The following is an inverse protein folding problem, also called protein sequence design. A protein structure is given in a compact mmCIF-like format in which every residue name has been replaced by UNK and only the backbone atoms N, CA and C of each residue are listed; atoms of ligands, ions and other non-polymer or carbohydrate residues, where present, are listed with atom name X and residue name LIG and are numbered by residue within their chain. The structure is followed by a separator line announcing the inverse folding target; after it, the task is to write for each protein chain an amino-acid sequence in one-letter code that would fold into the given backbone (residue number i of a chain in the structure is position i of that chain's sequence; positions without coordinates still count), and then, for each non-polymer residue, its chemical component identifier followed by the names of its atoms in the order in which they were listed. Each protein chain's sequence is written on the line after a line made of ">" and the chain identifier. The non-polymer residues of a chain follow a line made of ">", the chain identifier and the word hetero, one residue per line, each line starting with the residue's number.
data_IF_867396238884
#
_entry.id   IF_867396238884
#
_cell.length_a   1.000
_cell.length_b   1.000
_cell.length_c   1.000
_cell.angle_alpha   90.00
_cell.angle_beta   90.00
_cell.angle_gamma   90.00
#
_symmetry.space_group_name_H-M   'P 1'
#
loop_
_entity.id
_entity.type
_entity.pdbx_description
1 polymer ?
#
# COMPACT_ATOMS: atom_id res chain seq x y z
N UNK A 1 -4.21 27.13 -13.39
CA UNK A 1 -4.71 26.16 -13.96
C UNK A 1 -5.10 25.24 -13.52
N UNK A 2 -6.11 24.84 -13.54
CA UNK A 2 -6.55 23.43 -12.63
C UNK A 2 -5.80 21.95 -13.48
N UNK A 3 -4.53 21.46 -12.90
CA UNK A 3 -4.09 20.36 -12.77
C UNK A 3 -4.74 19.65 -12.69
N UNK A 4 -4.04 18.19 -13.31
CA UNK A 4 -5.00 16.32 -13.09
C UNK A 4 -4.82 16.57 -11.50
N UNK A 5 -5.65 15.53 -10.73
CA UNK A 5 -5.73 15.46 -9.74
C UNK A 5 -4.94 14.38 -9.43
N UNK A 6 -4.15 14.26 -7.99
CA UNK A 6 -3.42 13.52 -8.21
C UNK A 6 -3.81 11.89 -7.57
N UNK A 7 -3.68 10.57 -8.29
CA UNK A 7 -4.34 9.37 -7.52
C UNK A 7 -3.45 8.59 -6.82
N UNK A 8 -3.05 7.94 -5.72
CA UNK A 8 -2.08 6.94 -5.26
C UNK A 8 -2.82 5.37 -5.08
N UNK A 9 -2.10 4.44 -5.25
CA UNK A 9 -2.92 3.42 -5.19
C UNK A 9 -1.68 2.34 -4.62
N UNK A 10 -1.89 1.98 -3.68
CA UNK A 10 -1.11 1.25 -2.88
C UNK A 10 -1.45 -0.35 -2.97
N UNK A 11 -0.36 -1.42 -3.26
CA UNK A 11 -1.01 -2.88 -3.04
C UNK A 11 0.74 -3.64 -2.16
N UNK A 12 -0.31 -4.49 -1.47
CA UNK A 12 0.74 -4.65 -0.35
C UNK A 12 1.00 -6.36 -1.98
N UNK A 13 2.28 -6.58 -1.47
CA UNK A 13 3.04 -7.85 -2.36
C UNK A 13 2.63 -9.26 -1.91
N UNK A 14 1.32 -9.70 -2.10
CA UNK A 14 0.87 -10.96 -1.64
C UNK A 14 1.05 -11.98 -2.35
N UNK A 15 1.99 -12.13 -3.56
CA UNK A 15 1.79 -12.84 -4.54
C UNK A 15 1.39 -12.41 -5.73
N UNK A 16 1.33 -13.37 -6.51
CA UNK A 16 1.15 -13.02 -8.54
C UNK A 16 -0.51 -12.96 -8.29
N UNK A 17 -0.62 -11.70 -9.13
CA UNK A 17 -1.77 -10.74 -9.08
C UNK A 17 -2.55 -12.12 -10.28
N UNK A 18 -4.06 -12.81 -9.73
CA UNK A 18 -4.89 -13.28 -10.52
C UNK A 18 -5.87 -12.66 -11.63
N UNK A 19 -7.09 -13.03 -12.45
CA UNK A 19 -7.44 -12.93 -13.13
C UNK A 19 -8.56 -11.55 -12.23
N UNK A 20 -9.28 -12.02 -10.98
CA UNK A 20 -9.81 -11.05 -10.48
C UNK A 20 -9.76 -9.88 -9.85
N UNK A 21 -7.67 -9.71 -10.11
CA UNK A 21 -7.34 -8.05 -9.57
C UNK A 21 -7.44 -7.38 -11.33
N UNK A 22 -7.48 -8.23 -11.87
CA UNK A 22 -7.71 -7.86 -13.59
C UNK A 22 -8.65 -7.03 -13.76
N UNK A 23 -9.64 -7.94 -13.55
CA UNK A 23 -11.00 -7.35 -14.08
C UNK A 23 -11.74 -6.05 -12.51
N UNK A 24 -11.36 -6.44 -11.50
CA UNK A 24 -11.38 -5.46 -10.35
C UNK A 24 -11.14 -4.50 -10.46
N UNK A 25 -9.70 -4.24 -10.72
CA UNK A 25 -9.42 -2.83 -10.49
C UNK A 25 -7.80 -2.28 -11.49
N UNK A 26 -7.07 -3.70 -11.97
CA UNK A 26 -5.66 -3.08 -13.10
C UNK A 26 -6.15 -2.57 -14.54
N UNK A 27 -7.29 -3.37 -14.75
CA UNK A 27 -7.90 -2.48 -16.25
C UNK A 27 -8.57 -1.04 -15.37
N UNK A 28 -9.19 -0.77 -14.95
CA UNK A 28 -9.80 0.62 -14.86
C UNK A 28 -8.30 1.65 -14.21
N UNK A 29 -7.17 1.26 -13.60
CA UNK A 29 -6.03 2.22 -13.18
C UNK A 29 -5.30 2.00 -14.64
N UNK A 30 -5.46 1.46 -15.41
CA UNK A 30 -4.40 1.83 -16.94
C UNK A 30 -5.57 2.79 -17.77
N UNK A 31 -6.37 2.81 -17.19
CA UNK A 31 -7.48 4.15 -17.88
C UNK A 31 -7.13 5.18 -17.38
N UNK A 32 -6.97 5.17 -15.87
CA UNK A 32 -7.00 6.52 -15.17
C UNK A 32 -5.51 6.96 -15.66
N UNK A 33 -4.66 6.35 -15.67
CA UNK A 33 -3.39 7.14 -16.17
C UNK A 33 -3.90 8.10 -17.27
N UNK A 34 -4.83 8.17 -17.95
CA UNK A 34 -5.01 9.33 -19.15
C UNK A 34 -5.47 10.41 -18.04
N UNK A 35 -6.13 10.15 -17.44
CA UNK A 35 -7.44 11.39 -16.64
C UNK A 35 -7.14 11.78 -15.30
N UNK A 36 -5.73 11.13 -14.33
CA UNK A 36 -4.82 11.13 -13.33
C UNK A 36 -3.58 11.61 -13.34
N UNK A 37 -3.18 11.99 -12.67
CA UNK A 37 -1.29 11.55 -11.70
C UNK A 37 -1.31 10.15 -11.05
N UNK A 38 -1.23 9.32 -11.90
CA UNK A 38 -0.91 8.45 -10.87
C UNK A 38 0.00 8.15 -10.60
N UNK A 39 0.34 7.05 -9.16
CA UNK A 39 1.48 6.93 -8.13
C UNK A 39 1.21 5.32 -7.49
N UNK A 40 2.06 4.60 -7.73
CA UNK A 40 1.59 3.33 -7.74
C UNK A 40 2.82 2.92 -6.74
N UNK A 41 1.95 2.46 -5.82
CA UNK A 41 3.18 1.86 -4.70
C UNK A 41 2.87 0.23 -4.30
N UNK A 42 4.30 -0.03 -4.25
CA UNK A 42 4.10 -1.40 -3.37
C UNK A 42 4.92 -1.41 -2.12
N UNK A 43 3.98 -1.91 -1.23
CA UNK A 43 4.27 -1.69 0.13
C UNK A 43 4.68 -2.45 0.82
N UNK A 44 6.02 -2.92 0.82
CA UNK A 44 6.68 -4.51 1.26
C UNK A 44 7.03 -4.59 2.45
N UNK A 45 7.32 -3.32 2.82
CA UNK A 45 6.99 -3.18 5.02
C UNK A 45 6.06 -3.65 5.41
N UNK A 46 4.88 -3.94 4.63
CA UNK A 46 3.13 -3.73 5.06
C UNK A 46 2.89 -5.36 5.04
N UNK A 47 4.12 -6.05 4.91
CA UNK A 47 3.81 -7.64 4.49
C UNK A 47 3.93 -8.60 6.21
N UNK A 48 2.92 -8.65 6.71
CA UNK A 48 3.01 -9.21 8.23
C UNK A 48 3.23 -10.47 8.26
N UNK A 49 2.55 -11.31 7.12
CA UNK A 49 2.08 -13.18 7.26
C UNK A 49 3.21 -13.66 6.44
N UNK A 50 4.21 -12.86 6.24
CA UNK A 50 5.53 -14.08 5.60
C UNK A 50 7.12 -12.88 5.78
N UNK A 51 6.28 -11.83 6.58
CA UNK A 51 7.93 -11.19 7.38
C UNK A 51 9.14 -11.73 7.54
N UNK A 52 8.95 -12.88 8.27
CA UNK A 52 10.41 -13.82 8.32
C UNK A 52 11.07 -14.47 7.50
N UNK A 53 10.54 -13.96 5.95
CA UNK A 53 10.75 -14.73 4.59
C UNK A 53 11.62 -13.30 3.46
N UNK A 54 12.46 -12.86 4.11
CA UNK A 54 12.76 -12.11 3.33
C UNK A 54 12.98 -12.16 1.56
N UNK A 55 13.36 -13.74 1.37
CA UNK A 55 13.47 -13.78 0.10
C UNK A 55 11.68 -14.01 -0.99
N UNK A 56 10.89 -14.64 -0.14
CA UNK A 56 9.42 -14.44 -0.78
C UNK A 56 9.44 -13.07 -0.72
N UNK A 57 9.52 -12.25 0.14
CA UNK A 57 8.64 -10.84 0.22
C UNK A 57 9.30 -9.84 -0.99
N UNK A 58 10.73 -10.14 -1.26
CA UNK A 58 11.26 -10.22 -2.77
C UNK A 58 11.09 -10.10 -3.78
N UNK A 59 10.60 -11.85 -3.83
CA UNK A 59 9.92 -12.25 -5.32
C UNK A 59 8.25 -11.46 -5.89
N UNK A 60 8.04 -11.72 -4.18
CA UNK A 60 6.55 -10.96 -4.27
C UNK A 60 6.06 -9.66 -5.08
N UNK A 61 7.49 -8.74 -4.93
CA UNK A 61 7.60 -7.61 -5.36
C UNK A 61 7.71 -7.23 -6.58
N UNK A 62 8.82 -7.93 -7.25
CA UNK A 62 8.77 -8.43 -8.66
C UNK A 62 7.56 -8.84 -8.92
N UNK A 63 7.18 -10.04 -8.65
CA UNK A 63 5.64 -10.64 -9.35
C UNK A 63 4.85 -9.59 -9.61
N UNK A 64 4.45 -8.72 -8.53
CA UNK A 64 3.55 -7.66 -8.79
C UNK A 64 4.25 -6.81 -9.73
N UNK A 65 5.04 -6.28 -9.69
CA UNK A 65 5.62 -5.39 -10.80
C UNK A 65 5.99 -5.54 -11.93
N UNK A 66 6.04 -7.18 -12.19
CA UNK A 66 5.98 -7.58 -13.43
C UNK A 66 4.31 -7.58 -14.13
N UNK A 67 3.47 -8.14 -12.96
CA UNK A 67 1.81 -8.36 -13.60
C UNK A 67 1.64 -6.76 -13.95
N UNK A 68 2.03 -5.97 -13.03
CA UNK A 68 1.85 -4.31 -13.38
C UNK A 68 1.83 -4.07 -14.66
N UNK A 69 3.27 -3.75 -14.97
CA UNK A 69 3.89 -4.01 -16.36
C UNK A 69 3.27 -4.80 -18.00
N UNK A 70 2.76 -5.77 -17.40
CA UNK A 70 2.38 -6.77 -18.40
C UNK A 70 0.81 -6.41 -18.52
N UNK A 71 0.13 -5.96 -17.55
CA UNK A 71 -1.18 -5.51 -17.95
C UNK A 71 -1.37 -4.04 -18.59
N UNK A 72 -0.47 -3.33 -18.87
CA UNK A 72 -0.04 -2.38 -19.06
C UNK A 72 -0.27 -0.71 -18.73
N UNK A 73 0.15 -0.69 -17.03
CA UNK A 73 0.53 0.12 -16.44
C UNK A 73 2.06 0.58 -17.14
N UNK A 74 2.18 1.81 -17.34
CA UNK A 74 2.99 2.66 -18.87
C UNK A 74 3.72 3.63 -17.56
N UNK A 75 5.05 3.30 -17.04
CA UNK A 75 5.71 3.89 -16.20
C UNK A 75 6.07 5.23 -16.28
N UNK A 76 6.16 5.70 -18.17
CA UNK A 76 5.97 7.00 -18.61
C UNK A 76 5.20 8.02 -18.39
N UNK A 77 3.95 7.03 -17.85
CA UNK A 77 2.61 8.36 -17.49
C UNK A 77 2.35 8.22 -16.14
N UNK A 78 3.27 7.83 -15.48
CA UNK A 78 2.73 7.31 -13.98
C UNK A 78 4.38 6.78 -13.15
N UNK A 79 3.93 7.01 -11.33
CA UNK A 79 5.09 7.19 -10.66
C UNK A 79 4.90 6.26 -10.35
N UNK A 80 6.00 4.83 -10.20
CA UNK A 80 5.93 3.70 -9.51
C UNK A 80 7.11 3.65 -8.87
N UNK A 81 6.91 3.38 -7.65
CA UNK A 81 7.94 3.17 -5.95
C UNK A 81 7.41 2.00 -5.40
N UNK A 82 8.59 1.70 -4.90
CA UNK A 82 8.87 0.61 -3.88
C UNK A 82 9.09 1.25 -2.60
N UNK A 83 8.25 0.91 -1.18
CA UNK A 83 7.85 1.86 -0.42
C UNK A 83 9.19 1.80 0.47
N UNK A 84 10.14 0.65 0.63
CA UNK A 84 11.57 0.23 1.54
C UNK A 84 12.25 1.13 0.53
N UNK A 85 12.15 1.64 -0.43
CA UNK A 85 13.15 2.28 -1.61
C UNK A 85 13.04 3.81 -0.93
N UNK A 86 11.96 4.32 -0.57
CA UNK A 86 11.84 5.56 -0.21
C UNK A 86 11.88 5.79 1.66
N UNK A 87 12.89 6.16 2.29
CA UNK A 87 13.76 6.51 3.47
C UNK A 87 12.46 7.61 3.95
N UNK A 88 12.15 8.32 3.55
CA UNK A 88 11.17 9.96 3.66
C UNK A 88 10.03 9.02 4.36
N UNK A 89 9.50 7.78 3.76
CA UNK A 89 8.19 7.50 4.40
C UNK A 89 8.31 6.43 5.98
N UNK A 90 9.89 6.09 5.87
CA UNK A 90 10.01 5.84 7.28
C UNK A 90 9.92 6.81 8.58
N UNK A 91 11.04 8.18 7.73
CA UNK A 91 10.93 9.40 8.59
C UNK A 91 9.60 10.04 9.38
N UNK A 92 8.63 10.39 8.08
CA UNK A 92 7.46 10.77 7.75
C UNK A 92 6.82 10.18 9.12
N UNK A 93 6.53 8.46 9.28
CA UNK A 93 5.60 8.13 10.04
C UNK A 93 6.40 7.95 11.27
N UNK A 94 7.61 8.39 11.49
CA UNK A 94 8.04 8.27 12.53
C UNK A 94 7.50 9.76 13.19
N UNK A 95 7.46 10.41 12.50
CA UNK A 95 7.46 11.88 12.82
C UNK A 95 5.89 12.06 13.16
N UNK A 96 4.99 11.47 12.39
CA UNK A 96 3.60 11.35 12.78
C UNK A 96 3.47 10.64 14.18
N UNK A 97 3.75 9.22 14.22
CA UNK A 97 4.08 8.64 15.65
C UNK A 97 3.88 9.08 16.99
N UNK A 98 5.08 10.45 17.15
CA UNK A 98 4.41 11.33 17.90
C UNK A 98 2.99 11.91 18.15
N UNK A 99 2.47 12.13 17.32
CA UNK A 99 1.48 12.45 17.42
C UNK A 99 -0.33 12.02 17.97
N UNK A 100 0.51 10.34 17.87
CA UNK A 100 -0.65 9.72 17.85
C UNK A 100 -0.88 9.06 19.33
N UNK A 101 -1.73 9.18 19.91
CA UNK A 101 -2.53 8.78 20.93
C UNK A 101 -2.41 7.07 20.97
N UNK A 102 -2.11 6.27 21.55
CA UNK A 102 -1.98 5.05 21.77
C UNK A 102 -3.32 4.29 21.83
N UNK A 103 -4.93 5.32 22.52
CA UNK A 103 -5.87 5.18 22.39
C UNK A 103 -6.65 5.08 20.84
N UNK A 104 -6.25 5.80 19.77
CA UNK A 104 -6.50 5.68 19.32
C UNK A 104 -6.22 4.20 18.26
N UNK A 105 -5.17 4.43 18.45
CA UNK A 105 -4.79 3.28 17.32
C UNK A 105 -5.65 1.41 17.95
N UNK A 106 -5.46 1.49 19.56
CA UNK A 106 -6.56 0.55 20.04
C UNK A 106 -8.19 0.65 20.00
N UNK A 107 -7.87 1.66 19.17
CA UNK A 107 -9.47 1.41 18.69
C UNK A 107 -10.16 1.73 17.32
N UNK A 108 -8.83 1.40 16.45
CA UNK A 108 -8.91 0.92 15.42
C UNK A 108 -9.19 -0.77 15.12
N UNK A 109 -10.91 -0.88 14.03
CA UNK A 109 -11.59 -2.30 14.22
C UNK A 109 -10.19 -2.97 13.28
N UNK A 110 -8.93 -2.66 11.74
CA UNK A 110 -8.91 -3.45 11.41
C UNK A 110 -7.44 -3.91 12.28
N UNK A 111 -6.36 -2.46 12.85
CA UNK A 111 -5.78 -3.46 14.15
C UNK A 111 -6.48 -4.59 14.77
N UNK A 112 -6.90 -4.20 15.66
CA UNK A 112 -7.50 -5.17 16.75
C UNK A 112 -7.62 -6.72 15.55
N UNK A 113 -8.52 -6.47 14.53
CA UNK A 113 -9.00 -7.88 13.71
C UNK A 113 -7.11 -8.39 13.61
N UNK A 114 -6.56 -7.53 12.82
CA UNK A 114 -4.87 -8.08 12.81
C UNK A 114 -4.73 -8.78 14.21
N UNK A 115 -4.24 -8.36 14.90
CA UNK A 115 -4.18 -8.25 16.33
C UNK A 115 -4.57 -9.95 16.91
N UNK A 116 -5.80 -10.09 17.05
CA UNK A 116 -6.58 -11.28 16.97
C UNK A 116 -6.08 -12.20 16.32
N UNK A 117 -5.91 -12.26 14.96
CA UNK A 117 -5.45 -13.18 13.87
C UNK A 117 -3.75 -13.33 14.15
N UNK A 118 -3.09 -12.82 14.20
CA UNK A 118 -1.82 -13.37 14.44
C UNK A 118 -1.46 -13.70 16.35
N UNK A 119 -2.49 -13.84 16.94
CA UNK A 119 -2.35 -14.12 18.43
C UNK A 119 -1.08 -12.99 19.10
N UNK A 120 -1.48 -12.56 20.19
CA UNK A 120 -0.48 -12.16 21.16
C UNK A 120 0.90 -12.35 21.10
N UNK A 121 1.03 -12.60 19.73
CA UNK A 121 2.89 -12.78 19.43
C UNK A 121 2.74 -11.67 19.07
N UNK A 122 3.80 -10.64 19.79
CA UNK A 122 4.34 -9.57 19.30
C UNK A 122 4.42 -9.25 17.56
N UNK A 123 3.90 -8.82 16.69
CA UNK A 123 4.13 -7.88 15.82
C UNK A 123 4.69 -6.53 15.97
N UNK A 124 6.02 -6.43 16.22
CA UNK A 124 6.50 -5.12 16.29
C UNK A 124 6.31 -3.99 15.60
N UNK A 125 5.69 -4.45 14.76
CA UNK A 125 5.46 -3.56 13.34
C UNK A 125 3.81 -3.34 12.88
N UNK A 126 2.93 -4.06 13.33
CA UNK A 126 1.56 -3.76 13.04
C UNK A 126 0.97 -1.92 13.09
N UNK A 127 1.17 -1.45 14.40
CA UNK A 127 0.92 -0.20 14.42
C UNK A 127 1.48 1.00 13.15
N UNK A 128 2.89 0.70 13.28
CA UNK A 128 3.82 1.30 12.18
C UNK A 128 3.22 1.33 10.80
N UNK A 129 2.63 0.01 10.44
CA UNK A 129 2.31 -0.39 9.21
C UNK A 129 1.07 0.26 8.82
N UNK A 130 0.22 0.60 9.91
CA UNK A 130 -1.24 1.64 9.89
C UNK A 130 -0.91 2.91 9.96
N UNK A 131 0.30 3.24 10.37
CA UNK A 131 0.48 4.86 9.94
C UNK A 131 1.39 5.31 8.75
N UNK A 132 1.76 4.13 8.10
CA UNK A 132 2.65 3.92 6.54
C UNK A 132 1.67 4.24 6.11
N UNK A 133 0.30 3.60 6.14
CA UNK A 133 -0.63 3.69 5.36
C UNK A 133 -1.06 5.05 5.23
N UNK A 134 -1.52 5.93 6.38
CA UNK A 134 -1.91 7.40 6.34
C UNK A 134 -1.14 7.93 5.97
N UNK A 135 0.19 7.66 6.24
CA UNK A 135 1.63 8.60 5.90
C UNK A 135 1.77 9.15 4.14
N UNK A 136 1.53 7.90 3.52
CA UNK A 136 1.12 7.90 1.87
C UNK A 136 0.11 8.33 1.09
N UNK A 137 -0.92 9.04 2.42
CA UNK A 137 -2.36 9.31 1.73
C UNK A 137 -2.22 10.95 1.84
N UNK A 138 -0.80 11.36 2.43
CA UNK A 138 -0.81 13.13 3.15
C UNK A 138 -0.89 13.78 1.69
N UNK A 139 -0.59 13.52 0.36
CA UNK A 139 -0.71 14.47 -0.95
C UNK A 139 -1.31 13.86 -2.13
N UNK A 140 -2.23 13.38 -1.64
CA UNK A 140 -3.52 12.82 -2.65
C UNK A 140 -4.51 12.89 -2.67
N UNK A 141 -5.00 13.37 -3.80
CA UNK A 141 -6.83 13.67 -3.66
C UNK A 141 -7.68 12.69 -3.80
N UNK A 142 -7.47 11.65 -4.30
CA UNK A 142 -8.17 10.62 -4.20
C UNK A 142 -7.25 9.19 -3.94
N UNK A 143 -7.69 8.20 -3.22
CA UNK A 143 -7.28 6.95 -2.81
C UNK A 143 -8.55 5.99 -2.96
N UNK A 144 -8.29 5.04 -3.51
CA UNK A 144 -9.51 3.47 -4.03
C UNK A 144 -8.87 3.18 -3.01
N UNK A 145 -10.17 3.09 -2.51
CA UNK A 145 -10.10 1.81 -0.86
C UNK A 145 -10.97 0.87 -1.23
N UNK A 146 -10.82 -0.31 -0.94
CA UNK A 146 -11.66 -1.65 -1.58
C UNK A 146 -12.45 -1.46 -0.10
N UNK A 147 -14.19 -1.89 -0.27
CA UNK A 147 -15.28 -1.65 0.70
C UNK A 147 -14.96 -2.97 1.42
N UNK A 148 -14.57 -2.88 3.06
CA UNK A 148 -14.76 -4.76 3.48
C UNK A 148 -16.15 -4.95 3.57
N UNK A 149 -17.20 -4.07 3.19
CA UNK A 149 -18.37 -5.02 3.68
C UNK A 149 -18.64 -5.82 2.49
N UNK A 150 -18.58 -7.13 2.85
CA UNK A 150 -19.45 -8.48 2.56
C UNK A 150 -19.67 -9.22 3.38
#
# INVERSE_FOLDING_TARGET
>A
MEGKKRILTRIRPTGPLHLGHYAGALENWVSLQTSYDCYFLIADYQVSDYADDMARVREAVWEVALDWLAVGLDPERSSFVIESLIPEHAELTLWLSWFLPLGMLERNPTLKAEMEEFGRKSVPNLPVDQLLSEVANVQVNVVPVRSLER
#
